data_IF_850187203780
#
_entry.id   IF_850187203780
#
_cell.length_a   1.000
_cell.length_b   1.000
_cell.length_c   1.000
_cell.angle_alpha   90.00
_cell.angle_beta   90.00
_cell.angle_gamma   90.00
#
_symmetry.space_group_name_H-M   'P 1'
#
loop_
_entity.id
_entity.type
_entity.pdbx_description
1 polymer ?
#
# COMPACT_ATOMS: atom_id res chain seq x y z
N UNK A 1 7.83 -6.72 -25.65
CA UNK A 1 7.07 -7.93 -25.68
C UNK A 1 5.36 -7.23 -25.58
N UNK A 2 4.32 -7.83 -25.87
CA UNK A 2 3.13 -7.73 -25.53
C UNK A 2 2.73 -8.43 -24.59
N UNK A 3 2.20 -7.41 -23.24
CA UNK A 3 1.47 -7.30 -22.08
C UNK A 3 0.30 -7.10 -21.95
N UNK A 4 -0.80 -8.11 -21.82
CA UNK A 4 -1.79 -8.32 -21.38
C UNK A 4 -1.76 -7.43 -19.82
N UNK A 5 -2.36 -6.58 -19.37
CA UNK A 5 -2.39 -6.21 -17.90
C UNK A 5 -4.06 -6.00 -17.70
N UNK A 6 -4.25 -6.89 -16.28
CA UNK A 6 -5.36 -6.96 -15.76
C UNK A 6 -5.50 -6.38 -14.50
N UNK A 7 -6.28 -5.38 -14.27
CA UNK A 7 -6.70 -4.48 -13.07
C UNK A 7 -7.63 -4.53 -12.12
N UNK A 8 -7.88 -4.85 -10.80
CA UNK A 8 -9.16 -4.66 -9.99
C UNK A 8 -10.08 -3.47 -10.26
N UNK A 9 -9.06 -2.45 -9.97
CA UNK A 9 -9.16 -1.21 -10.60
C UNK A 9 -8.26 -0.20 -11.20
N UNK A 10 -8.76 0.76 -11.59
CA UNK A 10 -8.92 1.93 -12.46
C UNK A 10 -7.43 2.50 -11.37
N UNK A 11 -6.61 2.83 -12.15
CA UNK A 11 -5.02 3.26 -11.38
C UNK A 11 -4.81 4.60 -11.26
N UNK A 12 -5.95 5.72 -10.86
CA UNK A 12 -6.10 7.02 -10.58
C UNK A 12 -7.31 6.84 -10.07
N UNK A 13 -7.54 8.27 -8.81
CA UNK A 13 -6.58 8.68 -8.75
C UNK A 13 -5.87 8.12 -7.90
N UNK A 14 -4.63 8.70 -7.16
CA UNK A 14 -3.72 8.06 -6.43
C UNK A 14 -3.64 7.66 -5.33
N UNK A 15 -5.01 7.42 -4.45
CA UNK A 15 -5.90 7.22 -2.91
C UNK A 15 -5.49 6.11 -2.09
N UNK A 16 -5.25 5.08 -2.75
CA UNK A 16 -5.32 3.77 -2.53
C UNK A 16 -3.70 2.73 -2.99
N UNK A 17 -3.42 2.13 -1.80
CA UNK A 17 -1.92 1.74 -2.49
C UNK A 17 -2.20 0.69 -3.70
N UNK A 18 -2.75 -0.43 -3.86
CA UNK A 18 -3.37 -0.75 -5.25
C UNK A 18 -3.28 0.37 -6.33
N UNK A 19 -4.22 1.66 -6.08
CA UNK A 19 -3.94 2.12 -7.48
C UNK A 19 -2.44 2.85 -7.55
N UNK A 20 -2.03 3.41 -6.28
CA UNK A 20 -0.43 4.19 -6.49
C UNK A 20 0.47 2.77 -7.08
N UNK A 21 0.53 2.35 -6.92
CA UNK A 21 1.89 0.75 -7.37
C UNK A 21 0.93 0.45 -9.25
N UNK A 22 -0.11 0.33 -9.34
CA UNK A 22 -0.75 -0.28 -10.55
C UNK A 22 -0.12 1.39 -11.55
N UNK A 23 -0.21 2.52 -10.86
CA UNK A 23 -0.20 3.66 -11.86
C UNK A 23 1.62 3.35 -11.94
N UNK A 24 2.73 3.40 -11.25
CA UNK A 24 3.67 3.43 -10.85
C UNK A 24 4.58 2.27 -11.85
N UNK A 25 3.74 1.20 -12.03
CA UNK A 25 4.09 -0.20 -12.67
C UNK A 25 3.65 -0.14 -13.82
N UNK A 26 2.47 1.00 -14.19
CA UNK A 26 2.49 0.42 -15.97
C UNK A 26 3.10 1.84 -16.16
N UNK A 27 3.49 2.64 -15.56
CA UNK A 27 4.53 4.42 -15.75
C UNK A 27 6.18 3.46 -16.32
N UNK A 28 6.36 2.47 -15.66
CA UNK A 28 7.88 1.56 -15.76
C UNK A 28 7.76 1.09 -16.79
N UNK A 29 6.47 -0.02 -16.69
CA UNK A 29 6.69 -1.07 -17.69
C UNK A 29 6.29 -0.51 -18.98
N UNK A 30 5.78 0.43 -19.11
CA UNK A 30 5.02 0.94 -20.69
C UNK A 30 6.85 1.18 -21.51
N UNK A 31 7.56 1.59 -20.59
CA UNK A 31 8.94 1.98 -21.64
C UNK A 31 9.68 0.33 -22.03
N UNK A 32 9.45 -0.57 -21.92
CA UNK A 32 10.14 -1.50 -21.78
C UNK A 32 8.81 -2.83 -22.45
N UNK A 33 7.90 -2.05 -22.55
CA UNK A 33 7.49 -3.55 -22.89
C UNK A 33 5.71 -2.56 -23.55
N UNK A 34 4.91 -3.15 -24.73
CA UNK A 34 3.69 -2.62 -25.47
C UNK A 34 2.45 -3.20 -24.13
N UNK A 35 1.95 -2.03 -23.13
CA UNK A 35 0.71 -2.52 -22.32
C UNK A 35 -0.52 -2.79 -23.57
N UNK A 36 -1.60 -3.51 -23.18
CA UNK A 36 -2.88 -4.08 -23.25
C UNK A 36 -3.31 -4.23 -22.21
N UNK A 37 -4.55 -3.08 -21.49
CA UNK A 37 -5.16 -3.04 -20.61
C UNK A 37 -6.26 -2.80 -19.98
N UNK A 38 -6.55 -4.03 -19.22
CA UNK A 38 -7.98 -3.85 -19.11
C UNK A 38 -8.16 -3.87 -17.33
N UNK A 39 -8.95 -2.79 -17.24
CA UNK A 39 -9.14 -2.51 -15.73
C UNK A 39 -10.82 -2.18 -15.34
N UNK A 40 -11.01 -2.48 -13.88
CA UNK A 40 -12.35 -2.17 -13.87
C UNK A 40 -12.50 -0.93 -12.98
N UNK A 41 -13.72 -0.91 -12.59
CA UNK A 41 -14.05 0.47 -12.20
C UNK A 41 -15.47 0.27 -11.42
N UNK A 42 -15.69 1.02 -10.41
CA UNK A 42 -16.99 1.48 -10.00
C UNK A 42 -18.12 2.44 -10.17
N UNK A 43 -17.21 3.58 -10.51
CA UNK A 43 -17.75 4.75 -11.07
C UNK A 43 -16.33 4.78 -12.41
N UNK A 44 -16.98 5.35 -13.22
CA UNK A 44 -16.18 5.64 -15.06
C UNK A 44 -15.24 6.95 -14.19
N UNK A 45 -14.14 6.28 -14.82
CA UNK A 45 -13.21 7.67 -14.33
C UNK A 45 -13.09 8.62 -15.05
N UNK A 46 -13.06 9.82 -14.69
CA UNK A 46 -12.66 11.42 -15.67
C UNK A 46 -11.90 11.18 -16.87
N UNK A 47 -12.60 11.85 -17.84
CA UNK A 47 -11.04 12.17 -19.02
C UNK A 47 -9.81 12.32 -18.73
N UNK A 48 -10.00 13.22 -17.51
CA UNK A 48 -8.57 13.86 -17.15
C UNK A 48 -7.90 12.61 -16.68
N UNK A 49 -8.48 11.47 -15.87
CA UNK A 49 -7.79 10.48 -15.12
C UNK A 49 -7.48 9.57 -16.44
N UNK A 50 -8.28 9.27 -17.37
CA UNK A 50 -8.01 8.50 -18.53
C UNK A 50 -6.26 9.10 -18.74
N UNK A 51 -6.91 10.46 -19.45
CA UNK A 51 -5.50 10.86 -20.10
C UNK A 51 -4.13 10.49 -19.45
N UNK A 52 -4.29 10.62 -18.18
CA UNK A 52 -3.07 10.10 -16.72
C UNK A 52 -2.95 8.98 -17.79
N UNK A 53 -3.34 8.15 -17.82
CA UNK A 53 -2.93 6.01 -17.81
C UNK A 53 -2.70 5.79 -19.26
N UNK A 54 -3.30 6.70 -20.36
CA UNK A 54 -3.11 6.56 -21.71
C UNK A 54 -1.75 6.61 -22.25
N UNK A 55 -0.87 7.43 -22.06
CA UNK A 55 -0.02 7.61 -22.32
C UNK A 55 1.29 5.88 -21.70
N UNK A 56 0.38 5.03 -21.02
CA UNK A 56 1.72 4.01 -20.78
C UNK A 56 0.94 2.37 -21.27
N UNK A 57 -0.15 2.98 -22.46
CA UNK A 57 -0.49 1.60 -22.76
C UNK A 57 -0.92 1.79 -24.17
N UNK A 58 -0.82 0.63 -25.23
CA UNK A 58 -1.28 1.16 -26.18
C UNK A 58 -3.16 0.56 -26.44
N UNK A 59 -3.19 -0.10 -25.70
CA UNK A 59 -5.14 0.13 -25.47
C UNK A 59 -5.41 0.54 -23.75
N UNK A 60 -6.13 1.09 -23.75
CA UNK A 60 -6.71 0.86 -22.14
C UNK A 60 -8.50 0.73 -22.41
N UNK A 61 -9.05 -0.45 -21.93
CA UNK A 61 -10.14 -1.07 -21.18
C UNK A 61 -10.64 -0.85 -20.38
N UNK A 62 -11.94 -0.27 -19.78
CA UNK A 62 -12.38 0.56 -18.66
C UNK A 62 -13.81 -0.28 -18.72
N UNK A 63 -13.96 -1.56 -17.68
CA UNK A 63 -15.37 -2.21 -17.60
C UNK A 63 -15.84 -1.68 -16.31
N UNK A 64 -16.99 -1.21 -16.02
CA UNK A 64 -18.22 -0.56 -15.20
C UNK A 64 -18.34 -1.76 -14.56
N UNK A 65 -18.14 -1.91 -13.25
CA UNK A 65 -18.76 -3.05 -12.49
C UNK A 65 -20.25 -2.34 -12.06
N UNK A 66 -21.51 -3.23 -12.12
CA UNK A 66 -22.79 -2.67 -11.68
C UNK A 66 -22.64 -3.33 -10.39
N UNK A 67 -23.70 -2.45 -9.55
CA UNK A 67 -23.68 -2.93 -8.54
C UNK A 67 -24.26 -4.36 -8.07
N UNK A 68 -25.40 -4.74 -8.80
CA UNK A 68 -26.00 -6.09 -9.26
C UNK A 68 -25.51 -7.17 -9.31
N UNK A 69 -24.67 -6.57 -10.72
CA UNK A 69 -23.68 -7.66 -11.16
C UNK A 69 -22.76 -8.66 -9.91
N UNK A 70 -22.03 -7.21 -9.54
CA UNK A 70 -21.24 -7.88 -8.02
C UNK A 70 -22.07 -8.69 -7.62
N UNK A 71 -23.07 -8.36 -6.49
CA UNK A 71 -23.66 -8.67 -5.68
C UNK A 71 -24.01 -10.36 -6.04
N UNK A 72 -24.82 -10.21 -7.06
CA UNK A 72 -24.92 -11.70 -7.93
C UNK A 72 -23.43 -13.29 -8.24
N UNK A 73 -22.62 -12.20 -8.39
CA UNK A 73 -21.04 -12.68 -8.95
C UNK A 73 -20.76 -13.51 -7.97
N UNK A 74 -20.94 -12.69 -6.77
CA UNK A 74 -20.39 -12.88 -5.30
C UNK A 74 -20.87 -14.00 -4.43
N UNK A 75 -22.08 -13.97 -4.67
CA UNK A 75 -23.00 -15.24 -4.11
C UNK A 75 -22.71 -15.92 -4.68
N UNK A 76 -22.80 -15.80 -5.91
CA UNK A 76 -22.44 -17.03 -7.17
C UNK A 76 -21.07 -18.55 -6.69
N UNK A 77 -19.80 -17.14 -6.69
CA UNK A 77 -19.10 -17.82 -6.26
C UNK A 77 -18.74 -18.35 -5.02
N UNK A 78 -19.55 -18.44 -3.86
CA UNK A 78 -19.68 -18.99 -2.86
C UNK A 78 -20.30 -20.61 -3.29
N UNK A 79 -21.22 -20.58 -3.92
CA UNK A 79 -21.67 -21.56 -4.37
C UNK A 79 -20.47 -22.55 -5.33
N UNK A 80 -19.37 -21.88 -5.74
CA UNK A 80 -18.19 -22.30 -6.19
C UNK A 80 -16.89 -22.67 -5.48
N UNK A 81 -17.40 -22.22 -4.26
CA UNK A 81 -16.29 -22.51 -3.31
C UNK A 81 -15.17 -21.08 -3.30
N UNK A 82 -15.44 -20.61 -4.29
CA UNK A 82 -14.67 -19.17 -4.68
C UNK A 82 -14.64 -17.99 -3.34
N UNK A 83 -13.39 -17.23 -3.13
CA UNK A 83 -13.41 -16.28 -2.24
C UNK A 83 -14.83 -15.31 -2.69
N UNK A 84 -15.81 -14.76 -1.64
CA UNK A 84 -16.20 -13.59 -2.26
C UNK A 84 -16.20 -12.54 -2.91
N UNK A 85 -14.06 -12.30 -2.56
CA UNK A 85 -13.88 -11.33 -3.39
C UNK A 85 -13.32 -11.18 -4.68
N UNK A 86 -13.35 -12.36 -5.00
CA UNK A 86 -13.08 -12.59 -6.75
C UNK A 86 -14.48 -12.80 -6.94
N UNK A 87 -15.30 -13.29 -6.47
CA UNK A 87 -16.31 -13.32 -7.54
C UNK A 87 -17.34 -11.75 -7.28
N UNK A 88 -17.03 -10.95 -6.47
CA UNK A 88 -17.57 -9.37 -6.55
C UNK A 88 -16.60 -8.49 -7.48
N UNK A 89 -15.48 -8.83 -7.60
CA UNK A 89 -14.81 -7.99 -9.00
C UNK A 89 -14.86 -8.79 -10.58
N UNK A 90 -15.38 -10.67 -10.37
CA UNK A 90 -15.60 -10.55 -11.48
C UNK A 90 -16.95 -10.06 -12.38
N UNK A 91 -17.08 -10.00 -13.54
CA UNK A 91 -17.21 -9.38 -14.87
C UNK A 91 -17.45 -10.36 -16.25
N UNK A 92 -18.81 -10.95 -16.55
CA UNK A 92 -18.60 -11.63 -17.94
C UNK A 92 -18.37 -10.32 -19.08
N UNK A 93 -18.72 -9.08 -18.76
CA UNK A 93 -17.76 -8.18 -19.95
C UNK A 93 -16.50 -8.14 -20.20
N UNK A 94 -16.28 -7.92 -18.67
CA UNK A 94 -14.64 -7.86 -18.55
C UNK A 94 -13.75 -8.67 -19.54
N UNK A 95 -14.67 -10.27 -18.80
CA UNK A 95 -13.62 -11.59 -19.60
C UNK A 95 -14.22 -11.89 -21.09
N UNK A 96 -15.21 -11.19 -21.73
CA UNK A 96 -15.16 -11.00 -22.92
C UNK A 96 -14.27 -10.12 -23.35
N UNK A 97 -13.76 -8.89 -23.34
CA UNK A 97 -12.92 -8.37 -23.51
C UNK A 97 -11.66 -9.11 -23.21
N UNK A 98 -11.55 -9.11 -22.00
CA UNK A 98 -10.15 -9.87 -22.15
C UNK A 98 -10.02 -10.90 -23.39
N UNK A 99 -10.76 -11.90 -23.87
CA UNK A 99 -10.83 -12.85 -24.77
C UNK A 99 -10.70 -12.33 -26.46
N UNK A 100 -11.13 -11.35 -25.73
CA UNK A 100 -11.04 -10.52 -27.28
C UNK A 100 -9.94 -9.81 -27.63
N UNK A 101 -9.15 -9.51 -26.92
CA UNK A 101 -8.12 -9.46 -26.61
C UNK A 101 -7.12 -10.08 -26.93
N UNK A 102 -7.33 -11.33 -26.28
CA UNK A 102 -5.82 -12.21 -26.09
C UNK A 102 -6.37 -12.66 -27.26
N UNK A 103 -7.52 -12.90 -28.08
CA UNK A 103 -7.32 -13.32 -29.48
C UNK A 103 -6.66 -12.48 -30.67
N UNK A 104 -7.25 -11.55 -30.15
CA UNK A 104 -6.44 -10.85 -31.38
C UNK A 104 -5.15 -10.26 -31.31
N UNK A 105 -4.95 -9.50 -29.98
CA UNK A 105 -3.12 -8.70 -29.61
C UNK A 105 -2.47 -10.47 -29.46
N UNK A 106 -2.70 -11.95 -29.74
CA UNK A 106 -1.42 -12.85 -29.10
C UNK A 106 -0.67 -11.88 -28.48
N UNK A 107 -0.71 -11.50 -27.11
CA UNK A 107 0.01 -11.45 -25.79
C UNK A 107 0.97 -12.15 -25.47
N UNK A 108 2.36 -12.22 -25.77
CA UNK A 108 3.32 -12.94 -24.93
C UNK A 108 2.91 -13.09 -23.60
N UNK A 109 2.51 -12.65 -22.76
CA UNK A 109 2.66 -12.20 -21.04
C UNK A 109 1.46 -11.95 -20.65
N UNK A 110 1.23 -12.30 -19.45
CA UNK A 110 -0.38 -11.66 -19.56
C UNK A 110 0.12 -11.30 -17.32
N UNK A 111 0.29 -9.87 -16.94
CA UNK A 111 0.18 -9.73 -15.84
C UNK A 111 -1.14 -9.28 -15.06
N UNK A 112 -1.01 -9.68 -13.80
CA UNK A 112 -2.28 -9.62 -13.03
C UNK A 112 -2.34 -9.02 -11.69
N UNK A 113 -2.77 -7.88 -11.32
CA UNK A 113 -2.56 -7.30 -10.14
C UNK A 113 -3.87 -7.68 -9.14
N UNK A 114 -3.44 -8.22 -7.82
CA UNK A 114 -4.29 -9.20 -7.13
C UNK A 114 -5.00 -10.49 -7.79
N UNK A 115 -5.46 -11.27 -7.04
CA UNK A 115 -5.50 -12.53 -6.65
C UNK A 115 -7.20 -12.27 -7.31
N UNK A 116 -8.07 -11.39 -6.76
CA UNK A 116 -8.88 -10.88 -7.56
C UNK A 116 -9.85 -11.12 -8.95
N UNK A 117 -8.55 -10.83 -9.53
CA UNK A 117 -8.62 -10.87 -11.27
C UNK A 117 -7.92 -11.93 -11.68
N UNK A 118 -7.45 -13.25 -10.98
CA UNK A 118 -6.91 -14.28 -11.48
C UNK A 118 -7.75 -14.89 -12.57
N UNK A 119 -9.17 -14.97 -12.19
CA UNK A 119 -10.21 -16.18 -12.66
C UNK A 119 -10.01 -15.63 -14.36
N UNK A 120 -9.81 -14.02 -14.63
CA UNK A 120 -10.12 -13.59 -16.24
C UNK A 120 -9.37 -14.21 -16.93
N UNK A 121 -7.75 -15.18 -16.38
CA UNK A 121 -6.82 -15.39 -16.79
C UNK A 121 -6.56 -16.99 -17.08
N UNK A 122 -6.91 -17.06 -15.63
CA UNK A 122 -6.82 -18.78 -15.33
C UNK A 122 -6.84 -20.00 -16.35
N UNK A 123 -7.63 -20.05 -17.60
CA UNK A 123 -7.61 -20.77 -18.68
C UNK A 123 -6.87 -20.33 -19.82
N UNK A 124 -6.14 -19.34 -20.09
CA UNK A 124 -4.88 -19.20 -20.99
C UNK A 124 -3.88 -20.35 -21.00
N UNK A 125 -3.07 -20.80 -21.96
CA UNK A 125 -2.09 -20.83 -21.81
C UNK A 125 -0.96 -20.50 -22.70
N UNK A 126 -0.80 -19.27 -21.96
CA UNK A 126 -0.06 -18.04 -21.99
C UNK A 126 0.52 -17.93 -20.41
N UNK A 127 2.17 -17.27 -20.58
CA UNK A 127 3.01 -17.29 -19.32
C UNK A 127 2.50 -16.41 -18.82
N UNK A 128 1.65 -15.87 -17.37
CA UNK A 128 1.47 -15.32 -16.16
C UNK A 128 2.11 -14.65 -15.66
N UNK A 129 1.78 -13.95 -14.85
CA UNK A 129 2.50 -13.20 -13.70
C UNK A 129 1.72 -12.78 -12.78
N UNK A 130 1.57 -13.07 -11.43
CA UNK A 130 0.39 -12.12 -10.58
C UNK A 130 1.33 -11.70 -9.65
N UNK A 131 0.78 -10.01 -9.47
CA UNK A 131 1.08 -9.38 -8.04
C UNK A 131 0.50 -9.58 -7.08
N UNK A 132 0.84 -10.58 -6.09
CA UNK A 132 -0.43 -10.63 -4.45
C UNK A 132 -0.58 -9.08 -3.98
N UNK A 133 0.36 -8.26 -3.69
CA UNK A 133 0.33 -7.26 -3.41
C UNK A 133 0.55 -7.51 -1.44
N UNK A 134 -0.43 -8.07 -1.06
CA UNK A 134 -1.09 -8.05 0.26
C UNK A 134 -1.56 -9.88 0.41
N UNK A 135 -1.55 -10.10 1.49
CA UNK A 135 -1.85 -11.62 1.90
C UNK A 135 -3.54 -11.26 1.91
N UNK A 136 -4.71 -11.45 1.19
CA UNK A 136 -5.99 -11.09 1.52
C UNK A 136 -6.69 -12.33 2.76
N UNK A 137 -6.28 -13.55 2.75
CA UNK A 137 -6.84 -14.44 3.50
C UNK A 137 -6.29 -13.90 5.18
N UNK A 138 -4.95 -13.25 5.44
CA UNK A 138 -5.00 -12.91 6.71
C UNK A 138 -5.66 -11.62 6.90
N UNK A 139 -5.79 -10.38 6.24
CA UNK A 139 -6.68 -9.32 6.42
C UNK A 139 -8.01 -9.98 7.01
N UNK A 140 -8.65 -10.69 6.57
CA UNK A 140 -9.91 -11.98 7.08
C UNK A 140 -9.93 -12.41 8.01
N UNK A 141 -8.31 -13.12 8.32
CA UNK A 141 -8.14 -13.65 9.70
C UNK A 141 -8.54 -12.45 11.12
N UNK A 142 -7.69 -11.68 10.40
CA UNK A 142 -7.45 -10.45 11.38
C UNK A 142 -9.16 -9.79 11.84
N UNK A 143 -9.99 -9.13 10.59
CA UNK A 143 -10.66 -9.27 10.32
C UNK A 143 -11.98 -10.11 11.61
N UNK A 144 -11.61 -11.49 11.56
CA UNK A 144 -12.37 -12.27 12.45
C UNK A 144 -12.13 -12.25 13.04
N UNK A 145 -11.31 -11.53 14.58
CA UNK A 145 -10.58 -11.32 15.74
C UNK A 145 -11.20 -10.41 16.09
N UNK A 146 -11.18 -9.26 15.47
CA UNK A 146 -12.21 -8.39 16.06
C UNK A 146 -13.50 -7.86 15.70
N UNK A 147 -14.22 -8.83 14.47
CA UNK A 147 -15.59 -8.76 14.24
C UNK A 147 -16.46 -8.77 15.56
N UNK A 148 -17.62 -8.70 15.71
CA UNK A 148 -18.82 -9.04 17.14
C UNK A 148 -19.17 -10.83 16.29
N UNK A 149 -19.90 -11.40 17.32
CA UNK A 149 -20.04 -13.23 16.83
C UNK A 149 -20.26 -13.39 15.73
N UNK A 150 -21.74 -12.85 15.61
CA UNK A 150 -22.84 -13.05 14.72
C UNK A 150 -21.94 -12.97 12.86
N UNK A 151 -20.85 -12.06 12.73
CA UNK A 151 -20.20 -11.73 11.22
C UNK A 151 -19.03 -12.80 11.58
N UNK A 152 -18.58 -13.22 12.66
CA UNK A 152 -17.16 -13.99 13.06
C UNK A 152 -17.04 -15.27 12.50
N UNK A 153 -18.34 -16.00 11.77
CA UNK A 153 -17.84 -16.67 11.50
C UNK A 153 -18.05 -16.35 9.39
N UNK A 154 -18.89 -15.69 8.93
CA UNK A 154 -18.52 -15.31 7.69
C UNK A 154 -16.95 -14.59 7.70
N UNK A 155 -16.40 -14.20 8.37
CA UNK A 155 -14.68 -13.86 8.04
C UNK A 155 -14.14 -15.22 8.09
N UNK A 156 -14.15 -16.10 9.30
CA UNK A 156 -13.38 -17.23 9.18
C UNK A 156 -13.39 -17.80 7.64
N UNK A 157 -14.65 -18.44 7.26
CA UNK A 157 -15.46 -19.00 6.17
C UNK A 157 -14.95 -18.57 4.82
N UNK A 158 -14.52 -16.99 4.68
CA UNK A 158 -13.81 -16.37 3.84
C UNK A 158 -12.16 -16.41 3.97
N UNK A 159 -11.89 -16.59 5.23
CA UNK A 159 -10.11 -16.86 5.05
C UNK A 159 -10.08 -17.73 4.79
N UNK A 160 -10.50 -19.52 5.21
CA UNK A 160 -10.70 -20.51 4.78
C UNK A 160 -10.70 -20.52 2.96
N UNK A 161 -11.77 -19.82 2.51
CA UNK A 161 -11.42 -19.85 0.80
C UNK A 161 -10.26 -19.25 0.34
N UNK A 162 -9.76 -17.88 1.30
CA UNK A 162 -8.97 -17.08 0.33
C UNK A 162 -8.00 -17.57 0.33
N UNK A 163 -7.25 -18.85 1.99
CA UNK A 163 -6.49 -19.00 2.00
C UNK A 163 -6.26 -20.43 0.63
N UNK A 164 -7.06 -21.18 0.54
CA UNK A 164 -7.30 -22.06 -0.58
C UNK A 164 -6.73 -21.58 -1.64
N UNK A 165 -7.70 -20.60 -2.36
CA UNK A 165 -7.66 -20.08 -2.91
C UNK A 165 -5.94 -19.18 -3.11
N UNK A 166 -5.77 -18.41 -2.52
CA UNK A 166 -4.12 -18.08 -2.61
C UNK A 166 -3.24 -19.37 -3.37
N UNK A 167 -3.20 -20.62 -2.69
CA UNK A 167 -2.37 -21.62 -2.90
C UNK A 167 -2.60 -22.33 -4.54
N UNK A 168 -4.03 -22.37 -4.71
CA UNK A 168 -4.59 -22.22 -6.00
C UNK A 168 -3.79 -21.44 -7.14
N UNK A 169 -3.67 -20.17 -7.22
CA UNK A 169 -2.78 -19.19 -7.48
C UNK A 169 -1.64 -19.07 -7.98
N UNK A 170 -1.44 -19.86 -6.77
CA UNK A 170 0.39 -20.02 -6.60
C UNK A 170 0.73 -20.56 -7.74
N UNK A 171 0.24 -21.78 -7.85
CA UNK A 171 0.12 -23.05 -8.83
C UNK A 171 -0.22 -22.76 -10.47
N UNK A 172 -1.15 -22.02 -10.42
CA UNK A 172 -1.52 -21.60 -11.84
C UNK A 172 -0.66 -20.06 -12.13
N UNK A 173 0.05 -19.43 -11.80
CA UNK A 173 1.05 -18.23 -12.53
C UNK A 173 2.60 -19.13 -12.16
N UNK A 174 3.19 -18.71 -13.28
CA UNK A 174 4.36 -18.81 -13.90
C UNK A 174 5.70 -18.14 -12.50
N UNK A 175 5.21 -16.42 -12.88
CA UNK A 175 5.62 -15.93 -11.71
C UNK A 175 5.28 -14.86 -10.62
N UNK A 176 5.23 -14.99 -9.93
CA UNK A 176 4.78 -14.33 -8.68
C UNK A 176 5.28 -13.58 -7.71
N UNK A 177 4.71 -11.81 -7.46
CA UNK A 177 5.21 -10.80 -6.91
C UNK A 177 4.65 -10.78 -5.51
N UNK A 178 5.73 -9.96 -4.48
CA UNK A 178 4.64 -9.62 -3.49
C UNK A 178 5.35 -8.30 -3.04
N UNK A 179 4.95 -7.47 -1.79
CA UNK A 179 5.60 -6.38 -1.84
C UNK A 179 6.67 -6.42 -0.67
N UNK A 180 6.65 -7.47 0.67
CA UNK A 180 7.32 -7.80 1.50
C UNK A 180 7.49 -9.14 1.38
N UNK A 181 8.82 -9.59 2.45
CA UNK A 181 8.94 -10.68 2.77
C UNK A 181 8.35 -11.04 3.61
N UNK A 182 8.11 -10.47 4.62
CA UNK A 182 6.99 -10.71 5.92
C UNK A 182 5.32 -11.13 5.12
N UNK A 183 5.08 -10.39 4.71
CA UNK A 183 3.99 -11.34 3.32
C UNK A 183 3.72 -12.49 2.57
N UNK A 184 5.13 -12.31 1.85
CA UNK A 184 5.74 -13.95 1.28
C UNK A 184 5.30 -14.96 2.09
N UNK A 185 6.01 -14.91 3.33
CA UNK A 185 6.27 -15.98 4.43
C UNK A 185 4.74 -16.26 4.78
N UNK A 186 3.82 -15.20 4.85
CA UNK A 186 2.31 -15.55 5.12
C UNK A 186 1.36 -16.16 3.71
N UNK A 187 1.80 -16.45 2.90
CA UNK A 187 1.37 -16.92 1.57
C UNK A 187 1.39 -18.45 1.73
N UNK A 188 0.21 -19.32 1.88
CA UNK A 188 -0.43 -20.39 2.32
C UNK A 188 0.17 -21.83 1.31
N UNK A 189 1.56 -21.29 0.81
CA UNK A 189 2.23 -22.33 0.11
C UNK A 189 3.52 -22.75 0.73
N UNK A 190 3.93 -24.06 0.66
CA UNK A 190 5.16 -24.53 0.64
C UNK A 190 6.83 -23.88 0.08
N UNK A 191 6.51 -23.65 -1.41
CA UNK A 191 7.36 -22.57 -2.33
C UNK A 191 6.62 -21.14 -1.88
N UNK A 192 6.49 -20.68 -1.38
CA UNK A 192 6.01 -19.21 -0.99
C UNK A 192 7.26 -18.44 -0.81
N UNK A 193 8.27 -18.98 -0.50
CA UNK A 193 9.82 -18.44 -0.77
C UNK A 193 10.48 -18.07 -2.30
N UNK A 194 9.80 -19.03 -3.45
CA UNK A 194 10.23 -18.67 -4.49
C UNK A 194 9.31 -16.93 -5.31
N UNK A 195 8.40 -16.70 -4.10
CA UNK A 195 7.97 -15.30 -4.62
C UNK A 195 8.89 -13.74 -4.50
N UNK A 196 9.16 -13.36 -5.93
CA UNK A 196 9.79 -12.32 -6.00
C UNK A 196 9.44 -11.30 -5.25
N UNK A 197 10.37 -10.38 -3.89
CA UNK A 197 10.14 -9.54 -3.20
C UNK A 197 10.18 -8.13 -4.41
N UNK A 198 8.89 -7.60 -4.43
CA UNK A 198 9.42 -6.17 -5.32
C UNK A 198 8.62 -5.06 -4.35
N UNK A 199 9.39 -4.38 -3.80
CA UNK A 199 8.57 -3.56 -2.41
C UNK A 199 7.49 -2.51 -3.50
N UNK A 200 7.43 -1.46 -2.61
CA UNK A 200 6.50 -0.38 -3.42
C UNK A 200 7.56 0.14 -3.57
N UNK A 201 7.55 2.20 -3.85
CA UNK A 201 8.56 2.75 -3.98
C UNK A 201 7.74 4.11 -3.82
N UNK A 202 8.71 5.24 -3.33
CA UNK A 202 8.40 6.92 -3.58
C UNK A 202 8.38 7.43 -4.62
N UNK A 203 7.80 8.38 -5.09
CA UNK A 203 7.52 9.41 -6.09
C UNK A 203 8.86 10.52 -5.64
N UNK A 204 9.77 10.30 -5.87
CA UNK A 204 10.80 11.39 -5.48
C UNK A 204 11.03 12.85 -6.20
N UNK A 205 10.14 13.13 -7.50
CA UNK A 205 9.52 14.17 -8.12
C UNK A 205 8.34 14.85 -7.25
N UNK A 206 7.54 13.81 -6.41
CA UNK A 206 6.47 14.86 -5.85
C UNK A 206 6.88 15.21 -4.32
N UNK A 207 7.79 14.40 -3.51
CA UNK A 207 8.62 14.44 -2.34
C UNK A 207 9.39 14.52 -2.29
N UNK A 208 9.97 16.05 -2.42
CA UNK A 208 11.29 16.56 -2.62
C UNK A 208 11.50 17.45 -1.21
N UNK A 209 12.44 16.98 -0.66
CA UNK A 209 13.01 17.79 0.50
C UNK A 209 12.64 19.30 0.13
N UNK A 210 12.41 20.20 1.22
CA UNK A 210 12.48 22.00 0.83
C UNK A 210 12.72 22.05 1.71
N UNK A 211 13.75 23.36 2.36
CA UNK A 211 14.04 24.24 3.33
C UNK A 211 12.90 24.94 3.71
N UNK A 212 12.31 24.92 4.47
CA UNK A 212 10.62 25.79 4.87
C UNK A 212 10.92 26.06 6.22
N UNK A 213 10.01 27.08 6.54
CA UNK A 213 9.38 26.90 8.16
C UNK A 213 9.26 25.77 8.54
N UNK A 214 9.33 25.49 10.00
CA UNK A 214 8.91 24.12 10.89
C UNK A 214 7.67 24.71 11.76
N UNK A 215 6.40 24.44 11.27
CA UNK A 215 5.49 24.74 11.77
C UNK A 215 4.94 23.55 12.71
N UNK A 216 5.28 22.24 12.46
CA UNK A 216 5.07 21.08 13.32
C UNK A 216 6.08 20.45 14.13
N UNK A 217 6.41 19.82 15.06
CA UNK A 217 7.42 19.21 15.80
C UNK A 217 7.25 18.39 15.66
N UNK A 218 5.70 17.37 15.30
CA UNK A 218 5.85 16.20 15.25
C UNK A 218 4.62 16.11 13.93
N UNK A 219 4.83 14.70 13.21
CA UNK A 219 3.68 14.62 12.35
C UNK A 219 3.40 12.93 12.44
N UNK A 220 1.98 12.59 12.01
CA UNK A 220 1.68 11.25 11.51
C UNK A 220 0.72 11.19 10.65
N UNK A 221 1.26 10.58 9.77
CA UNK A 221 0.37 10.41 8.21
C UNK A 221 -0.26 9.45 8.44
N UNK A 222 -1.76 9.15 7.65
CA UNK A 222 -2.28 8.42 6.74
C UNK A 222 -3.49 8.43 6.66
N UNK A 223 -4.56 7.55 5.88
CA UNK A 223 -6.07 7.37 5.81
C UNK A 223 -6.77 7.32 7.64
N UNK A 224 -6.75 8.48 8.16
CA UNK A 224 -7.20 8.58 9.57
C UNK A 224 -8.65 7.81 9.86
N UNK A 225 -9.37 7.21 8.80
CA UNK A 225 -10.40 5.79 8.92
C UNK A 225 -10.19 4.62 8.79
N UNK A 226 -8.71 4.23 9.00
CA UNK A 226 -8.07 3.08 8.48
C UNK A 226 -7.69 2.72 10.69
N UNK A 227 -8.34 1.75 10.68
CA UNK A 227 -8.18 1.45 12.29
C UNK A 227 -7.15 1.81 13.15
N UNK A 228 -5.76 0.70 11.98
CA UNK A 228 -4.49 0.91 12.70
C UNK A 228 -4.11 1.93 13.12
N UNK A 229 -4.48 2.90 12.07
CA UNK A 229 -3.93 4.88 11.97
C UNK A 229 -4.72 5.24 13.32
N UNK A 230 -6.00 4.98 13.61
CA UNK A 230 -6.88 5.43 14.34
C UNK A 230 -6.39 5.34 15.56
N UNK A 231 -6.17 3.86 15.98
CA UNK A 231 -5.30 3.24 17.26
C UNK A 231 -3.74 4.24 17.36
N UNK A 232 -3.01 4.14 16.70
CA UNK A 232 -1.69 4.80 16.83
C UNK A 232 -1.74 6.15 16.92
N UNK A 233 -2.63 7.45 16.60
CA UNK A 233 -2.81 8.18 16.48
C UNK A 233 -3.47 8.90 17.70
N UNK A 234 -4.50 7.59 18.06
CA UNK A 234 -4.46 7.95 19.80
C UNK A 234 -3.66 7.74 20.74
N UNK A 235 -2.25 6.71 20.62
CA UNK A 235 -1.87 6.08 21.40
C UNK A 235 -0.59 7.18 21.46
N UNK A 236 -0.77 7.74 20.43
CA UNK A 236 0.77 9.27 20.07
C UNK A 236 0.16 9.91 20.97
N UNK A 237 -1.33 10.59 20.98
CA UNK A 237 -1.81 11.97 21.78
C UNK A 237 -1.92 11.31 22.88
N UNK A 238 -1.84 10.09 23.25
CA UNK A 238 -2.80 10.27 24.91
C UNK A 238 -1.54 9.57 25.99
N UNK A 239 -0.90 8.63 25.52
CA UNK A 239 0.19 8.34 26.05
C UNK A 239 1.65 8.82 26.01
N UNK A 240 2.16 8.84 24.69
CA UNK A 240 3.33 9.63 24.10
C UNK A 240 3.32 11.05 24.43
N UNK A 241 2.69 11.64 24.03
CA UNK A 241 2.45 13.52 23.97
C UNK A 241 2.94 13.83 25.21
N UNK A 242 2.03 13.16 26.50
CA UNK A 242 1.98 13.61 27.82
C UNK A 242 3.32 13.63 28.18
N UNK A 243 4.14 12.48 28.37
CA UNK A 243 5.49 12.71 28.65
C UNK A 243 6.66 13.77 28.04
N UNK A 244 6.47 13.79 27.14
CA UNK A 244 7.36 15.14 25.95
C UNK A 244 6.70 16.55 26.71
N UNK A 245 5.31 16.38 27.10
CA UNK A 245 4.85 17.98 27.26
C UNK A 245 4.88 18.54 28.73
N UNK A 246 6.28 17.02 29.44
CA UNK A 246 6.78 17.63 30.79
C UNK A 246 7.50 18.21 30.46
N UNK A 247 8.26 18.47 29.21
CA UNK A 247 9.55 19.19 29.29
C UNK A 247 9.44 20.09 28.28
N UNK A 248 8.44 20.07 27.36
CA UNK A 248 8.54 20.35 25.98
C UNK A 248 6.75 21.06 25.84
N UNK A 249 6.34 22.14 26.82
CA UNK A 249 5.07 22.45 27.09
C UNK A 249 4.00 22.76 25.86
N UNK A 250 4.81 23.63 24.46
CA UNK A 250 4.42 23.95 23.46
C UNK A 250 4.72 23.06 22.34
N UNK A 251 5.06 21.58 22.56
CA UNK A 251 5.49 20.90 21.87
C UNK A 251 3.96 20.42 20.55
N UNK A 252 4.20 20.55 18.99
CA UNK A 252 2.70 20.57 18.66
C UNK A 252 3.06 19.13 17.80
N UNK A 253 1.77 18.67 17.67
CA UNK A 253 1.86 17.38 16.46
C UNK A 253 0.39 17.48 15.25
N UNK A 254 1.27 17.20 14.23
CA UNK A 254 -0.29 17.13 13.18
C UNK A 254 -0.29 15.84 12.91
N UNK A 255 -1.76 15.66 12.76
CA UNK A 255 -2.58 14.15 12.58
C UNK A 255 -2.84 14.44 10.93
N UNK A 256 -2.20 13.95 10.42
CA UNK A 256 -2.56 14.32 8.81
C UNK A 256 -2.88 13.67 7.91
N UNK A 257 -4.50 13.64 7.27
CA UNK A 257 -4.43 12.57 6.40
C UNK A 257 -6.29 12.58 6.30
N UNK A 258 -6.53 11.66 5.23
CA UNK A 258 -8.15 11.97 4.65
C UNK A 258 -8.87 10.82 5.77
N UNK A 259 -10.53 11.75 5.62
CA UNK A 259 -11.21 10.77 6.51
C UNK A 259 -11.06 10.53 8.07
N UNK A 260 -10.63 11.74 8.91
CA UNK A 260 -10.39 11.28 10.16
C UNK A 260 -11.96 10.82 10.91
N UNK A 261 -11.92 9.64 11.86
CA UNK A 261 -12.34 8.92 12.24
C UNK A 261 -12.92 9.88 13.74
N UNK A 262 -14.08 10.08 14.70
CA UNK A 262 -14.63 10.73 15.68
C UNK A 262 -13.49 11.06 16.51
N UNK A 263 -12.98 9.80 17.12
CA UNK A 263 -11.69 9.33 18.39
C UNK A 263 -10.50 10.10 17.54
N UNK A 264 -10.35 10.01 16.48
CA UNK A 264 -9.35 11.14 16.03
C UNK A 264 -9.44 12.55 15.97
N UNK A 265 -10.55 13.44 15.60
CA UNK A 265 -11.34 14.45 15.38
C UNK A 265 -11.30 14.66 17.19
N UNK A 266 -11.54 13.85 18.17
CA UNK A 266 -11.95 13.80 19.30
C UNK A 266 -10.31 14.40 20.09
N UNK A 267 -9.14 14.86 19.44
CA UNK A 267 -7.68 14.30 19.87
C UNK A 267 -7.51 16.04 19.46
N UNK A 268 -7.86 16.77 18.62
CA UNK A 268 -8.03 17.89 18.18
C UNK A 268 -7.75 19.01 19.51
N UNK A 269 -7.01 19.62 19.60
CA UNK A 269 -6.65 20.86 20.58
C UNK A 269 -5.58 21.90 19.80
N UNK A 270 -5.46 22.93 20.96
CA UNK A 270 -4.02 24.01 20.43
C UNK A 270 -3.15 23.43 20.06
N UNK A 271 -2.45 22.08 20.46
CA UNK A 271 -1.20 21.17 20.62
C UNK A 271 -1.00 20.48 19.37
N UNK A 272 -2.75 19.76 19.06
CA UNK A 272 -2.80 18.69 18.44
C UNK A 272 -3.89 19.18 16.77
N UNK A 273 -2.93 19.20 15.67
CA UNK A 273 -3.39 19.41 14.57
C UNK A 273 -3.87 18.35 13.93
N UNK A 274 -5.78 18.02 13.96
CA UNK A 274 -6.24 17.17 12.77
C UNK A 274 -6.29 17.62 11.46
N UNK A 275 -6.11 17.95 10.26
CA UNK A 275 -6.46 18.72 9.21
C UNK A 275 -7.25 17.62 8.42
N UNK A 276 -7.48 16.86 8.60
CA UNK A 276 -8.38 15.93 7.61
C UNK A 276 -7.47 15.52 6.51
N UNK A 277 -8.16 15.96 4.70
CA UNK A 277 -7.72 15.56 3.55
C UNK A 277 -6.72 16.42 3.44
N UNK A 278 -5.40 16.69 3.11
CA UNK A 278 -5.02 18.15 2.53
C UNK A 278 -4.03 17.64 0.66
N UNK A 279 -4.35 18.60 0.06
CA UNK A 279 -3.53 18.64 -1.54
C UNK A 279 -2.43 18.29 -1.90
N UNK A 280 -1.80 18.60 -0.47
CA UNK A 280 -0.61 18.07 -0.80
C UNK A 280 0.24 17.49 0.51
N UNK A 281 0.65 16.37 0.87
CA UNK A 281 1.54 15.37 1.76
C UNK A 281 2.63 15.76 2.13
N UNK A 282 3.41 16.14 0.88
CA UNK A 282 4.78 16.96 1.04
C UNK A 282 5.01 18.13 1.57
N UNK A 283 3.88 19.07 1.32
CA UNK A 283 4.37 20.18 2.31
C UNK A 283 4.09 20.02 3.60
N UNK A 284 3.12 19.21 4.53
CA UNK A 284 2.86 18.96 5.78
C UNK A 284 4.52 18.06 6.20
N UNK A 285 4.89 17.56 5.23
CA UNK A 285 6.18 16.27 5.88
C UNK A 285 7.48 17.26 5.59
N UNK A 286 7.28 18.68 5.00
CA UNK A 286 8.28 19.82 4.57
C UNK A 286 8.21 20.48 5.75
N UNK A 287 7.22 20.81 6.34
CA UNK A 287 6.82 21.64 7.55
C UNK A 287 6.73 21.28 8.31
N UNK A 288 7.40 19.55 8.86
CA UNK A 288 7.44 19.08 9.81
C UNK A 288 8.55 18.59 10.48
N UNK A 289 9.08 18.74 11.71
CA UNK A 289 10.77 18.46 12.25
C UNK A 289 10.78 17.25 12.49
N UNK A 290 10.19 15.99 12.66
CA UNK A 290 9.89 14.61 13.10
C UNK A 290 9.20 13.67 12.87
N UNK A 291 9.31 12.58 11.69
CA UNK A 291 7.62 12.15 11.56
C UNK A 291 7.88 10.98 13.04
N UNK A 292 6.91 10.27 13.17
CA UNK A 292 6.53 9.28 14.12
C UNK A 292 4.98 8.53 14.33
N UNK A 293 5.71 7.10 13.81
CA UNK A 293 4.70 6.83 13.51
C UNK A 293 4.14 5.17 14.79
N UNK A 294 4.15 5.40 15.79
CA UNK A 294 4.12 4.47 17.21
C UNK A 294 2.75 3.11 17.04
N UNK A 295 3.01 2.53 15.59
CA UNK A 295 2.49 1.62 15.30
C UNK A 295 1.74 0.33 15.96
N UNK A 296 0.63 -0.09 16.60
CA UNK A 296 0.94 -1.47 17.27
C UNK A 296 -0.19 -2.58 16.77
N UNK A 297 -0.94 -2.06 15.54
CA UNK A 297 -1.49 -3.03 14.80
C UNK A 297 -1.21 -2.27 13.15
N UNK A 298 -1.62 -3.33 12.27
CA UNK A 298 -1.19 -3.34 10.97
C UNK A 298 -0.47 -4.04 10.28
N UNK A 299 -0.44 -4.50 8.92
CA UNK A 299 0.52 -5.57 8.03
C UNK A 299 1.45 -4.39 6.98
N UNK A 300 2.42 -5.23 6.53
CA UNK A 300 2.73 -4.77 5.21
C UNK A 300 3.58 -3.52 5.33
N UNK A 301 4.21 -2.79 4.30
CA UNK A 301 4.89 -1.79 3.84
C UNK A 301 4.92 -0.64 4.39
N UNK A 302 5.00 0.18 5.50
CA UNK A 302 4.16 1.68 5.18
C UNK A 302 4.55 2.75 4.32
N UNK A 303 4.07 2.87 3.50
CA UNK A 303 4.54 3.93 2.34
C UNK A 303 4.69 5.16 3.06
N UNK A 304 3.68 5.37 3.95
CA UNK A 304 4.49 6.72 5.27
C UNK A 304 5.76 6.94 5.53
N UNK A 305 6.71 5.92 5.76
CA UNK A 305 7.75 5.97 6.34
C UNK A 305 8.40 6.23 4.87
N UNK A 306 8.44 5.75 3.93
CA UNK A 306 8.83 5.76 2.58
C UNK A 306 8.83 7.37 2.21
N UNK A 307 7.77 7.95 2.71
CA UNK A 307 7.84 8.99 2.08
C UNK A 307 8.11 10.15 3.21
N UNK A 308 8.20 9.87 4.13
CA UNK A 308 9.10 11.11 5.19
C UNK A 308 10.68 11.09 5.14
N UNK A 309 10.61 9.39 5.11
CA UNK A 309 12.39 9.42 4.71
C UNK A 309 12.80 10.15 3.25
N UNK A 310 11.98 9.93 2.43
CA UNK A 310 12.20 10.78 1.36
C UNK A 310 12.16 12.39 1.20
N UNK A 311 11.48 12.73 2.25
CA UNK A 311 11.75 14.28 2.58
C UNK A 311 12.82 14.38 3.69
N UNK A 312 13.55 14.05 3.96
CA UNK A 312 14.71 13.77 4.86
C UNK A 312 13.92 14.03 6.20
N UNK A 313 13.18 13.58 7.01
CA UNK A 313 12.42 13.77 8.19
C UNK A 313 13.11 12.23 8.95
N UNK A 314 13.40 12.74 10.28
CA UNK A 314 14.14 11.62 10.89
C UNK A 314 12.62 11.08 11.33
N UNK A 315 12.88 9.31 11.60
CA UNK A 315 11.77 9.01 11.60
C UNK A 315 11.96 7.88 12.95
N UNK A 316 10.61 7.92 14.22
CA UNK A 316 10.46 7.14 15.22
C UNK A 316 8.98 6.40 14.31
N UNK A 317 9.69 5.09 14.88
CA UNK A 317 8.64 4.04 14.53
C UNK A 317 8.85 2.58 15.66
N UNK A 318 7.66 1.95 15.27
CA UNK A 318 8.08 0.54 15.97
C UNK A 318 8.37 -0.34 15.20
N UNK A 319 8.80 -1.42 16.23
CA UNK A 319 9.37 -3.07 15.26
C UNK A 319 8.38 -3.39 14.26
N UNK A 320 6.78 -3.12 14.59
CA UNK A 320 5.86 -3.32 13.48
C UNK A 320 5.65 -2.80 12.30
N UNK A 321 6.35 -1.30 11.96
CA UNK A 321 5.89 -0.69 11.21
C UNK A 321 7.76 -0.55 10.18
N UNK A 322 8.56 -1.02 10.95
CA UNK A 322 10.14 -0.91 10.67
C UNK A 322 10.29 -2.06 9.73
N UNK A 323 9.91 -3.41 10.10
CA UNK A 323 10.10 -4.78 10.01
C UNK A 323 9.94 -4.90 8.77
N UNK A 324 9.16 -4.18 7.89
CA UNK A 324 8.85 -4.67 6.75
C UNK A 324 10.10 -3.67 5.75
N UNK A 325 10.72 -2.97 6.41
CA UNK A 325 11.97 -2.12 5.36
C UNK A 325 13.23 -3.22 5.40
N UNK A 326 13.40 -3.52 4.49
CA UNK A 326 14.37 -4.82 4.16
C UNK A 326 15.24 -3.97 4.86
N UNK A 327 16.85 -4.17 5.31
CA UNK A 327 17.82 -4.26 5.76
C UNK A 327 17.91 -2.46 6.30
N UNK A 328 16.89 -1.80 6.91
CA UNK A 328 16.83 -0.40 7.78
C UNK A 328 17.83 -0.74 8.95
N UNK A 329 18.36 -0.36 9.58
CA UNK A 329 19.19 -0.55 10.88
C UNK A 329 18.74 0.48 11.93
N UNK A 330 18.50 0.15 13.03
CA UNK A 330 17.88 1.06 14.35
C UNK A 330 18.86 1.95 14.44
N UNK A 331 18.98 3.04 14.84
CA UNK A 331 19.76 3.86 15.42
C UNK A 331 20.62 4.39 14.20
N UNK A 332 20.88 4.32 12.96
CA UNK A 332 21.02 4.60 12.04
C UNK A 332 20.31 5.01 10.66
N UNK A 333 19.37 4.56 10.37
CA UNK A 333 18.74 5.29 8.86
C UNK A 333 16.78 5.62 9.68
N UNK A 334 16.45 5.15 10.94
CA UNK A 334 15.23 5.04 11.67
C UNK A 334 15.88 5.13 13.14
N UNK A 335 15.01 5.54 14.21
CA UNK A 335 14.87 4.97 15.41
C UNK A 335 13.28 4.23 15.47
N UNK A 336 13.44 3.14 16.23
CA UNK A 336 12.36 1.65 16.32
C UNK A 336 12.52 1.72 18.01
N UNK A 337 11.01 1.77 18.47
CA UNK A 337 10.94 2.00 19.71
C UNK A 337 9.69 1.19 19.87
N UNK A 338 9.43 0.36 20.94
CA UNK A 338 8.04 -0.44 21.86
C UNK A 338 7.74 0.10 22.80
N UNK A 339 7.94 1.02 23.12
CA UNK A 339 7.37 1.59 24.83
C UNK A 339 7.18 2.45 24.78
N UNK A 340 6.47 3.57 25.44
CA UNK A 340 5.85 5.16 25.32
C UNK A 340 7.31 5.96 25.48
N UNK A 341 7.67 5.41 27.11
CA UNK A 341 9.02 6.66 27.14
C UNK A 341 10.27 6.37 25.74
N UNK A 342 10.83 4.84 25.48
CA UNK A 342 11.58 5.17 24.28
C UNK A 342 10.81 6.09 22.82
N UNK A 343 9.27 6.26 22.75
CA UNK A 343 8.98 6.94 21.94
C UNK A 343 9.61 8.03 22.11
N UNK A 344 9.09 8.72 23.43
CA UNK A 344 9.16 10.01 23.76
C UNK A 344 10.44 10.67 24.07
N UNK A 345 11.63 9.69 24.37
CA UNK A 345 13.11 9.56 24.57
C UNK A 345 14.16 9.68 22.86
N UNK A 346 13.27 8.98 22.22
CA UNK A 346 13.70 8.97 20.51
C UNK A 346 13.35 10.36 19.86
N UNK A 347 12.75 10.88 20.37
CA UNK A 347 11.91 12.51 20.02
C UNK A 347 12.86 13.58 21.19
N UNK A 348 12.81 13.45 22.14
CA UNK A 348 13.83 14.62 22.84
C UNK A 348 15.29 14.30 21.98
N UNK A 349 16.07 12.88 21.84
CA UNK A 349 17.17 12.91 21.36
C UNK A 349 17.62 13.64 20.05
N UNK A 350 16.54 13.70 19.06
CA UNK A 350 16.44 14.33 17.78
C UNK A 350 16.32 15.76 18.05
N UNK A 351 15.23 15.87 18.88
CA UNK A 351 15.41 17.86 19.47
C UNK A 351 16.05 18.02 19.56
N UNK A 352 17.23 17.31 20.85
CA UNK A 352 18.50 18.08 21.61
C UNK A 352 19.73 17.80 20.59
N UNK A 353 19.56 17.04 19.80
CA UNK A 353 20.82 16.53 19.27
C UNK A 353 20.95 16.80 17.24
N UNK A 354 21.36 18.04 17.22
CA UNK A 354 21.12 18.34 15.66
C UNK A 354 22.04 17.24 14.99
N UNK A 355 23.22 16.68 15.47
CA UNK A 355 24.19 16.32 14.27
C UNK A 355 23.33 14.40 14.41
N UNK A 356 22.84 14.43 15.32
CA UNK A 356 22.16 12.99 15.53
C UNK A 356 20.72 12.95 14.34
N UNK A 357 20.29 14.25 14.75
CA UNK A 357 18.75 14.61 13.56
C UNK A 357 19.46 14.22 11.93
N UNK A 358 20.60 14.88 11.67
CA UNK A 358 21.01 15.13 10.25
C UNK A 358 21.32 13.83 9.92
N UNK A 359 22.04 13.30 10.58
CA UNK A 359 22.59 11.60 10.19
C UNK A 359 21.73 10.86 10.11
N UNK A 360 20.58 10.74 10.82
CA UNK A 360 19.23 9.98 10.82
C UNK A 360 18.62 10.08 9.33
N UNK A 361 18.22 11.45 9.79
CA UNK A 361 17.79 12.49 8.31
C UNK A 361 18.18 11.83 6.85
N UNK A 362 19.66 11.95 7.00
CA UNK A 362 20.27 11.52 5.28
C UNK A 362 20.46 10.51 5.20
N UNK A 363 20.68 9.24 5.67
CA UNK A 363 20.94 8.16 6.02
C UNK A 363 19.66 7.16 5.98
N UNK A 364 18.35 7.64 6.38
CA UNK A 364 16.92 7.54 5.99
C UNK A 364 16.71 7.73 4.63
N UNK A 365 17.32 8.94 4.32
CA UNK A 365 16.85 9.57 2.71
C UNK A 365 17.48 8.18 1.37
N UNK A 366 18.87 8.39 2.05
CA UNK A 366 19.62 7.39 1.62
C UNK A 366 19.44 6.25 1.00
N UNK A 367 19.35 5.83 1.99
CA UNK A 367 18.07 4.20 2.30
C UNK A 367 17.62 4.30 1.32
N UNK A 368 16.13 5.38 1.17
CA UNK A 368 14.91 5.00 0.49
C UNK A 368 15.21 4.82 -0.87
N UNK A 369 15.81 6.19 -1.02
CA UNK A 369 16.85 6.42 -2.30
C UNK A 369 17.29 5.33 -3.12
N UNK A 370 17.87 4.49 -2.69
CA UNK A 370 18.44 3.39 -3.22
C UNK A 370 17.95 1.93 -2.92
N UNK A 371 16.60 2.14 -2.26
CA UNK A 371 15.85 0.95 -1.97
C UNK A 371 14.54 0.53 -2.37
N UNK A 372 13.94 1.81 -2.45
CA UNK A 372 12.55 2.23 -2.56
C UNK A 372 11.92 3.09 -3.62
N UNK A 373 12.81 3.27 -4.89
CA UNK A 373 12.79 4.47 -5.71
C UNK A 373 11.76 3.82 -6.88
N UNK A 374 10.70 4.24 -7.18
CA UNK A 374 9.75 3.29 -8.12
C UNK A 374 9.99 3.36 -9.24
N UNK A 375 11.31 3.23 -9.78
CA UNK A 375 11.87 3.27 -11.14
C UNK A 375 12.97 1.70 -10.94
N UNK A 376 13.24 1.85 -9.75
CA UNK A 376 14.47 0.62 -9.57
C UNK A 376 13.29 -0.52 -9.25
N UNK A 377 12.41 -0.46 -8.79
CA UNK A 377 11.27 -1.33 -8.30
C UNK A 377 10.97 -1.92 -8.95
N UNK A 378 10.03 -0.76 -10.10
CA UNK A 378 9.32 -1.58 -11.15
C UNK A 378 10.19 -2.23 -12.04
N UNK A 379 11.65 -1.74 -12.55
CA UNK A 379 13.01 -2.26 -13.62
C UNK A 379 12.93 -3.66 -13.21
N UNK A 380 13.03 -3.98 -11.89
CA UNK A 380 13.26 -5.20 -11.39
C UNK A 380 11.66 -6.18 -12.12
N UNK A 381 10.66 -5.32 -11.43
CA UNK A 381 9.64 -6.01 -12.27
C UNK A 381 9.25 -6.40 -13.70
N UNK A 382 9.92 -5.47 -14.70
CA UNK A 382 10.08 -5.17 -15.79
C UNK A 382 10.87 -6.96 -16.36
N UNK A 383 12.07 -7.49 -15.84
CA UNK A 383 12.99 -8.02 -16.05
C UNK A 383 12.10 -9.38 -15.41
N UNK A 384 11.40 -9.44 -14.80
CA UNK A 384 10.65 -10.62 -13.86
C UNK A 384 9.61 -10.88 -15.04
N UNK A 385 9.18 -9.87 -15.71
CA UNK A 385 7.96 -10.31 -16.74
C UNK A 385 8.94 -10.66 -17.72
N UNK A 386 9.92 -9.72 -18.53
CA UNK A 386 10.26 -10.62 -19.32
C UNK A 386 10.96 -11.94 -19.52
N UNK A 387 11.41 -12.71 -17.94
CA UNK A 387 11.54 -14.26 -18.40
C UNK A 387 10.65 -15.21 -18.50
#
# INVERSE_FOLDING_TARGET
MKVLVVLPRFPYPLEKGDKLRAYHQLRVLSRYHELYVVTLCEHLPSEESMAKIRPFCQELHVVKLTWASRLWNAVRALFKGLPFQCGYFYNRKAQRTVNELVARVHPDRIFCQLIRVAEYVKSFDIRKIIDYQDVLSKGMQRRAQSAPSWKRWFFKAEYRRLCRYEAEVFSLFDEKVIITEVDRDLIPHEQSRQIHVVANGVDFDYYQHRDCEKNYDLIFAGNMSYAPNVEAANYLVREVMPLLWKEYPDLTVALCGASPAPAVRALQSRRVIVTGWVDSMADYYAQSRVFIAPMHLGTGLQNKLLEAMSMKLPCVTSTLAGKPLKGVENGKEILICNTTTGFADAVKALLENAEMYDTIAENGYQFVKSNYNWERVNEQLAQIIAR
#
